data_IF_158162185917
#
_entry.id   IF_158162185917
#
_cell.length_a   1.000
_cell.length_b   1.000
_cell.length_c   1.000
_cell.angle_alpha   90.00
_cell.angle_beta   90.00
_cell.angle_gamma   90.00
#
_symmetry.space_group_name_H-M   'P 1'
#
loop_
_entity.id
_entity.type
_entity.pdbx_description
1 polymer ?
#
# COMPACT_ATOMS: atom_id res chain seq x y z
N UNK A 1 16.61 9.38 5.17
CA UNK A 1 16.84 7.85 5.64
C UNK A 1 16.38 7.58 4.42
N UNK A 2 17.15 6.70 3.33
CA UNK A 2 16.47 6.37 2.00
C UNK A 2 15.62 5.25 1.76
N UNK A 3 14.62 6.20 1.19
CA UNK A 3 12.86 5.52 1.05
C UNK A 3 12.56 4.23 0.94
N UNK A 4 13.93 3.08 0.86
CA UNK A 4 13.89 1.56 0.82
C UNK A 4 14.53 1.13 1.75
N UNK A 5 15.46 1.33 2.79
CA UNK A 5 16.16 0.66 3.12
C UNK A 5 16.96 -1.13 3.15
N UNK A 6 17.02 -0.59 1.39
CA UNK A 6 17.76 -1.30 0.97
C UNK A 6 18.87 -0.86 -0.14
N UNK A 7 19.79 -0.98 0.25
CA UNK A 7 20.93 -0.57 -0.24
C UNK A 7 21.30 -0.78 -1.44
N UNK A 8 20.92 -2.11 -2.41
CA UNK A 8 21.11 -1.93 -3.93
C UNK A 8 19.51 -1.55 -4.28
N UNK A 9 18.77 -1.31 -3.86
CA UNK A 9 17.06 -0.89 -4.79
C UNK A 9 17.50 0.90 -4.89
N UNK A 10 18.40 1.94 -4.14
CA UNK A 10 18.70 2.96 -4.03
C UNK A 10 19.49 3.45 -5.12
N UNK A 11 19.64 2.56 -6.51
CA UNK A 11 20.31 3.12 -7.56
C UNK A 11 19.06 3.31 -8.50
N UNK A 12 17.97 2.33 -8.03
CA UNK A 12 16.57 2.31 -8.93
C UNK A 12 15.55 3.98 -8.61
N UNK A 13 15.94 4.03 -7.49
CA UNK A 13 14.75 5.48 -6.86
C UNK A 13 15.52 6.50 -7.66
N UNK A 14 14.75 7.47 -8.85
CA UNK A 14 14.87 8.52 -8.93
C UNK A 14 15.26 9.42 -8.28
N UNK A 15 16.26 10.43 -8.44
CA UNK A 15 16.52 11.81 -7.95
C UNK A 15 15.11 12.46 -8.46
N UNK A 16 14.82 13.50 -7.08
CA UNK A 16 13.61 14.39 -7.47
C UNK A 16 14.80 15.64 -9.08
N UNK A 17 15.55 15.48 -9.75
CA UNK A 17 16.06 16.29 -10.53
C UNK A 17 15.23 15.55 -11.74
N UNK A 18 15.40 14.20 -11.46
CA UNK A 18 15.00 13.33 -12.65
C UNK A 18 13.75 13.38 -13.01
N UNK A 19 12.42 13.84 -11.98
CA UNK A 19 11.33 13.73 -12.43
C UNK A 19 10.44 14.33 -13.40
N UNK A 20 11.38 15.62 -14.10
CA UNK A 20 11.18 16.46 -15.46
C UNK A 20 11.56 15.11 -16.48
N UNK A 21 12.37 14.11 -16.36
CA UNK A 21 12.71 13.67 -17.30
C UNK A 21 11.77 12.08 -17.38
N UNK A 22 11.44 11.95 -16.40
CA UNK A 22 10.35 11.04 -16.24
C UNK A 22 9.42 10.96 -16.64
N UNK A 23 8.61 12.17 -16.40
CA UNK A 23 7.55 12.68 -17.18
C UNK A 23 7.07 13.11 -18.69
N UNK A 24 8.76 13.36 -18.90
CA UNK A 24 8.45 13.39 -20.85
C UNK A 24 8.35 11.96 -20.84
N UNK A 25 8.76 11.21 -20.44
CA UNK A 25 9.51 9.86 -20.88
C UNK A 25 7.62 9.20 -21.10
N UNK A 26 7.03 9.06 -19.82
CA UNK A 26 5.86 9.12 -19.84
C UNK A 26 4.49 9.13 -20.55
N UNK A 27 4.84 10.97 -21.14
CA UNK A 27 4.26 11.13 -22.17
C UNK A 27 4.57 11.04 -23.84
N UNK A 28 5.48 10.61 -23.69
CA UNK A 28 5.99 9.75 -25.13
C UNK A 28 5.73 8.79 -25.42
N UNK A 29 5.81 7.84 -24.30
CA UNK A 29 5.25 6.05 -23.88
C UNK A 29 3.20 6.30 -24.05
N UNK A 30 2.93 7.15 -23.61
CA UNK A 30 1.63 7.22 -23.59
C UNK A 30 1.06 7.87 -25.10
N UNK A 31 1.74 8.76 -25.80
CA UNK A 31 1.49 8.85 -27.24
C UNK A 31 1.88 7.85 -28.00
N UNK A 32 2.83 6.70 -28.13
CA UNK A 32 3.21 5.69 -28.55
C UNK A 32 2.16 4.59 -28.48
N UNK A 33 1.80 4.40 -27.15
CA UNK A 33 0.88 3.39 -27.08
C UNK A 33 -0.55 3.82 -27.55
N UNK A 34 -1.26 4.73 -26.91
CA UNK A 34 -2.41 5.07 -27.54
C UNK A 34 -2.35 4.90 -29.02
N UNK A 35 -1.35 5.26 -30.03
CA UNK A 35 -1.14 5.64 -31.34
C UNK A 35 -1.26 4.24 -31.83
N UNK A 36 -1.47 3.04 -31.15
CA UNK A 36 -1.44 1.39 -31.09
C UNK A 36 -2.78 0.88 -31.24
N UNK A 37 -3.53 1.85 -30.38
CA UNK A 37 -4.56 1.09 -30.11
C UNK A 37 -4.43 0.33 -28.21
N UNK A 38 -2.77 0.66 -27.74
CA UNK A 38 -2.79 -0.28 -26.56
C UNK A 38 -3.32 1.23 -25.09
N UNK A 39 -4.18 0.30 -24.21
CA UNK A 39 -4.48 1.11 -22.92
C UNK A 39 -3.29 1.36 -22.37
N UNK A 40 -3.20 2.58 -21.58
CA UNK A 40 -2.38 3.01 -20.63
C UNK A 40 -2.95 3.19 -19.32
N UNK A 41 -2.50 2.90 -18.32
CA UNK A 41 -2.59 4.29 -16.75
C UNK A 41 -1.24 4.93 -16.19
N UNK A 42 -0.72 5.75 -17.51
CA UNK A 42 -0.01 6.95 -16.99
C UNK A 42 -0.41 8.07 -16.49
N UNK A 43 -1.62 8.54 -16.83
CA UNK A 43 -2.47 9.16 -15.80
C UNK A 43 -2.81 9.19 -14.07
N UNK A 44 -2.87 7.28 -14.02
CA UNK A 44 -3.24 7.16 -13.07
C UNK A 44 -1.78 6.78 -12.32
N UNK A 45 -1.05 6.41 -12.75
CA UNK A 45 0.65 6.22 -12.18
C UNK A 45 1.08 7.49 -11.90
N UNK A 46 1.07 8.71 -12.59
CA UNK A 46 0.89 10.24 -12.46
C UNK A 46 0.28 10.35 -11.10
N UNK A 47 -0.95 10.24 -11.25
CA UNK A 47 -1.40 10.76 -9.94
C UNK A 47 -0.98 10.25 -8.72
N UNK A 48 -0.84 9.04 -8.97
CA UNK A 48 -0.38 8.23 -7.65
C UNK A 48 0.84 8.30 -6.91
N UNK A 49 2.04 9.27 -7.91
CA UNK A 49 3.41 9.58 -7.68
C UNK A 49 3.43 11.15 -7.95
N UNK A 50 2.64 12.09 -8.60
CA UNK A 50 2.49 13.45 -7.68
C UNK A 50 1.99 13.79 -6.56
N UNK A 51 1.35 12.63 -6.13
CA UNK A 51 0.78 12.96 -4.95
C UNK A 51 2.31 12.43 -4.68
N UNK A 52 3.43 13.18 -3.73
CA UNK A 52 4.68 12.54 -3.40
C UNK A 52 4.62 11.40 -2.83
N UNK A 53 5.06 10.57 -2.89
CA UNK A 53 5.89 9.40 -2.07
C UNK A 53 6.30 10.22 -1.04
N UNK A 54 5.72 11.29 -0.49
CA UNK A 54 6.62 11.26 0.96
C UNK A 54 7.15 10.29 1.27
N UNK A 55 8.55 10.50 1.90
CA UNK A 55 8.69 9.30 3.11
C UNK A 55 7.68 8.97 3.96
N UNK A 56 6.46 10.12 4.00
CA UNK A 56 5.38 9.59 5.06
C UNK A 56 4.39 8.38 4.46
N UNK A 57 5.25 7.09 4.82
CA UNK A 57 4.85 6.16 5.62
C UNK A 57 2.89 6.39 5.88
N UNK A 58 2.01 5.90 5.14
CA UNK A 58 0.55 6.36 5.04
C UNK A 58 -0.41 5.83 6.42
N UNK A 59 0.66 4.63 6.90
CA UNK A 59 0.75 4.10 8.21
C UNK A 59 0.97 4.91 9.43
N UNK A 60 1.77 5.92 9.10
CA UNK A 60 1.39 6.72 10.40
C UNK A 60 0.64 7.51 10.24
N UNK A 61 -0.25 8.16 9.69
CA UNK A 61 -1.57 9.08 9.76
C UNK A 61 -2.80 8.26 9.67
N UNK A 62 -2.44 6.79 9.23
CA UNK A 62 -4.05 6.47 8.79
C UNK A 62 -4.13 4.98 9.29
N UNK A 63 -4.92 3.83 9.83
CA UNK A 63 -5.59 2.70 9.83
C UNK A 63 -4.68 1.91 8.41
N UNK A 64 -4.64 0.59 8.95
CA UNK A 64 -4.76 -0.38 7.95
C UNK A 64 -5.89 -0.94 7.91
N UNK A 65 -6.37 -0.92 7.13
CA UNK A 65 -8.01 -2.22 6.50
C UNK A 65 -7.66 -3.34 6.33
N UNK A 66 -6.44 -3.42 5.69
CA UNK A 66 -6.11 -4.52 4.79
C UNK A 66 -6.70 -6.23 5.52
N UNK A 67 -6.46 -6.00 6.62
CA UNK A 67 -6.75 -7.58 7.28
C UNK A 67 -8.27 -7.43 7.92
N UNK A 68 -9.13 -6.67 7.37
CA UNK A 68 -10.94 -6.75 7.22
C UNK A 68 -10.64 -6.86 5.05
N UNK A 69 -10.12 -6.35 4.76
CA UNK A 69 -10.41 -6.40 3.06
C UNK A 69 -9.75 -7.52 2.51
N UNK A 70 -9.05 -8.02 2.93
CA UNK A 70 -8.47 -9.31 2.15
C UNK A 70 -7.69 -10.25 2.95
N UNK A 71 -7.32 -11.58 2.49
CA UNK A 71 -6.89 -12.64 2.36
C UNK A 71 -6.02 -13.25 1.90
N UNK A 72 -4.73 -13.88 2.28
CA UNK A 72 -3.67 -14.25 1.15
C UNK A 72 -3.72 -15.60 1.67
N UNK A 73 -3.76 -16.66 0.26
CA UNK A 73 -3.72 -18.30 0.91
C UNK A 73 -2.45 -18.68 -0.30
N UNK A 74 -2.00 -19.19 0.16
CA UNK A 74 -0.59 -20.61 -0.28
C UNK A 74 -1.31 -21.57 -1.18
N UNK A 75 -0.54 -22.01 -1.99
CA UNK A 75 -1.44 -23.49 -2.47
C UNK A 75 -1.36 -24.26 -1.37
N UNK A 76 -0.83 -24.83 -1.12
CA UNK A 76 -1.43 -25.62 0.39
C UNK A 76 -2.10 -25.43 1.29
N UNK A 77 -2.79 -23.98 1.07
CA UNK A 77 -4.13 -23.67 2.14
C UNK A 77 -3.54 -22.91 3.41
N UNK A 78 -2.53 -22.26 3.91
CA UNK A 78 -2.00 -21.71 4.56
C UNK A 78 -2.55 -20.25 4.28
N UNK A 79 -3.43 -19.75 5.14
CA UNK A 79 -4.29 -18.49 5.49
C UNK A 79 -3.39 -17.33 5.97
N UNK A 80 -3.20 -16.36 5.70
CA UNK A 80 -2.49 -15.09 5.74
C UNK A 80 -3.28 -13.77 5.98
N UNK A 81 -2.88 -12.65 6.58
CA UNK A 81 -3.39 -11.76 7.37
C UNK A 81 -3.55 -10.48 5.75
N UNK A 82 -2.63 -11.06 5.24
CA UNK A 82 -2.46 -10.20 3.84
C UNK A 82 -1.38 -10.44 3.19
N UNK A 83 -1.39 -9.89 2.02
CA UNK A 83 0.51 -10.09 0.93
C UNK A 83 1.71 -9.83 1.73
N UNK A 84 1.76 -9.74 2.26
CA UNK A 84 3.02 -8.68 3.54
C UNK A 84 3.34 -9.33 4.29
N UNK A 85 2.50 -10.45 4.98
CA UNK A 85 2.57 -11.38 6.55
C UNK A 85 2.90 -12.31 6.20
N UNK A 86 4.24 -12.62 6.96
CA UNK A 86 5.32 -13.65 7.06
C UNK A 86 4.87 -14.78 7.38
N UNK A 87 4.08 -15.12 8.56
CA UNK A 87 3.48 -16.30 9.29
C UNK A 87 2.17 -16.32 8.87
N UNK A 88 1.53 -17.24 8.58
CA UNK A 88 0.37 -18.04 8.46
C UNK A 88 -0.14 -18.17 10.03
N UNK A 89 -1.56 -17.86 9.80
CA UNK A 89 -2.72 -18.18 10.95
C UNK A 89 -3.25 -19.23 11.29
N UNK A 90 -3.00 -20.08 10.23
CA UNK A 90 -3.47 -21.47 10.31
C UNK A 90 -3.40 -22.01 8.51
N UNK A 91 -3.81 -23.22 8.67
CA UNK A 91 -4.05 -24.20 7.06
C UNK A 91 -5.36 -24.40 6.53
N UNK A 92 -5.86 -23.78 6.10
CA UNK A 92 -7.63 -24.31 5.56
C UNK A 92 -8.23 -25.70 5.58
N UNK A 93 -7.25 -26.27 4.78
CA UNK A 93 -7.42 -27.26 4.56
C UNK A 93 -7.55 -28.47 6.11
N UNK A 94 -6.79 -28.17 7.11
CA UNK A 94 -7.10 -28.31 8.54
C UNK A 94 -7.89 -27.91 9.53
N UNK A 95 -8.21 -26.47 9.16
CA UNK A 95 -9.23 -26.08 10.20
C UNK A 95 -9.81 -24.83 9.16
N UNK A 96 -11.45 -25.36 9.26
CA UNK A 96 -12.65 -24.44 8.15
C UNK A 96 -12.11 -23.01 7.96
N UNK A 97 -12.17 -22.26 6.94
CA UNK A 97 -11.57 -21.21 6.83
C UNK A 97 -12.17 -20.27 7.95
N UNK A 98 -13.52 -19.97 8.13
CA UNK A 98 -13.80 -19.13 9.05
C UNK A 98 -13.62 -19.22 10.53
N UNK A 99 -13.49 -20.61 11.16
CA UNK A 99 -12.41 -20.83 12.21
C UNK A 99 -11.14 -19.86 12.58
N UNK A 100 -10.28 -20.07 11.34
CA UNK A 100 -8.81 -19.18 11.41
C UNK A 100 -9.37 -18.22 11.06
N UNK A 101 -10.18 -17.29 10.71
CA UNK A 101 -10.61 -15.78 10.42
C UNK A 101 -11.29 -15.25 11.94
N UNK A 102 -12.14 -16.33 12.62
CA UNK A 102 -12.37 -15.90 13.45
C UNK A 102 -11.45 -16.41 14.76
N UNK A 103 -10.27 -16.87 14.59
CA UNK A 103 -9.37 -17.06 15.43
C UNK A 103 -8.72 -15.56 16.25
N UNK A 104 -8.64 -15.90 17.73
CA UNK A 104 -8.10 -14.79 18.45
C UNK A 104 -6.72 -13.93 18.05
N UNK A 105 -5.80 -14.72 17.15
CA UNK A 105 -4.88 -14.48 16.66
C UNK A 105 -4.94 -13.64 15.56
N UNK A 106 -6.00 -14.02 14.37
CA UNK A 106 -6.30 -13.01 13.48
C UNK A 106 -6.89 -11.88 14.10
N UNK A 107 -7.65 -11.86 14.68
CA UNK A 107 -8.45 -10.88 15.88
C UNK A 107 -7.45 -10.17 16.00
N UNK A 108 -6.27 -10.53 16.98
CA UNK A 108 -5.68 -9.31 17.78
C UNK A 108 -4.58 -8.72 16.47
N UNK A 109 -4.57 -9.68 15.48
CA UNK A 109 -3.82 -8.81 13.92
C UNK A 109 -4.65 -7.71 13.44
N UNK A 110 -5.57 -8.08 13.24
CA UNK A 110 -6.85 -7.01 12.55
C UNK A 110 -6.89 -5.44 13.39
N UNK A 111 -6.98 -5.82 15.23
CA UNK A 111 -6.67 -4.73 16.14
C UNK A 111 -5.46 -4.07 16.08
N UNK A 112 -4.65 -4.76 16.08
CA UNK A 112 -3.03 -4.04 16.01
C UNK A 112 -3.18 -2.85 14.02
N UNK A 113 -3.61 -3.89 13.24
CA UNK A 113 -3.28 -3.27 12.22
C UNK A 113 -3.73 -1.91 12.29
N UNK A 114 -5.50 -2.08 12.80
CA UNK A 114 -6.36 -0.62 12.76
C UNK A 114 -5.64 0.12 13.87
N UNK A 115 -5.04 0.00 14.39
CA UNK A 115 -4.23 1.01 14.98
C UNK A 115 -2.39 0.93 15.00
N UNK A 116 -2.24 0.55 13.57
CA UNK A 116 -0.73 0.79 13.10
C UNK A 116 -0.37 2.65 13.06
N UNK A 117 -1.47 3.58 13.05
CA UNK A 117 -1.41 5.25 12.74
C UNK A 117 -1.11 5.38 14.31
N UNK A 118 -1.79 5.09 15.16
CA UNK A 118 -1.31 5.26 16.54
C UNK A 118 0.01 4.79 17.19
N UNK A 119 0.59 3.40 16.47
CA UNK A 119 1.65 3.28 17.37
C UNK A 119 2.96 2.96 16.13
N UNK A 120 2.81 3.74 15.52
CA UNK A 120 3.63 4.09 14.54
C UNK A 120 4.72 2.77 14.01
N UNK A 121 4.47 1.94 14.11
CA UNK A 121 5.49 0.91 14.15
C UNK A 121 4.55 -0.25 13.42
N UNK A 122 5.52 -1.16 12.27
CA UNK A 122 4.59 -2.45 11.81
C UNK A 122 3.61 -3.29 12.57
N UNK A 123 2.77 -4.12 12.18
CA UNK A 123 2.72 -5.11 12.92
C UNK A 123 3.34 -6.15 12.93
N UNK A 124 3.78 -7.08 14.31
CA UNK A 124 4.51 -7.80 14.21
C UNK A 124 4.24 -9.01 13.00
N UNK A 125 5.63 -9.57 12.80
CA UNK A 125 5.15 -10.37 11.40
C UNK A 125 4.52 -9.90 10.05
N UNK A 126 4.82 -8.36 9.87
CA UNK A 126 4.04 -7.94 8.50
C UNK A 126 4.79 -6.80 7.98
N UNK A 127 5.43 -6.95 6.84
CA UNK A 127 6.40 -6.06 6.16
C UNK A 127 4.98 -5.04 5.59
N UNK A 128 4.42 -3.91 7.06
CA UNK A 128 3.79 -3.05 6.53
C UNK A 128 4.11 -1.52 5.79
N UNK A 129 5.68 -1.29 6.01
CA UNK A 129 6.55 -0.45 5.39
C UNK A 129 6.68 -0.58 3.30
N UNK A 130 6.32 -1.76 3.23
CA UNK A 130 6.60 -1.79 1.82
C UNK A 130 5.43 -2.26 1.38
N UNK A 131 4.17 -2.22 1.65
CA UNK A 131 2.89 -2.75 1.57
C UNK A 131 2.25 -1.84 -0.32
N UNK A 132 2.16 -2.88 -1.35
CA UNK A 132 1.80 -2.41 -2.46
C UNK A 132 0.52 -1.91 -2.54
N UNK A 133 -0.40 -1.98 -1.76
CA UNK A 133 -1.80 -1.44 -1.37
C UNK A 133 -2.18 -0.32 -0.67
N UNK A 134 -1.12 0.30 -0.41
CA UNK A 134 -1.08 1.61 0.55
C UNK A 134 -2.14 2.45 -0.48
N UNK A 135 -2.36 2.68 -2.05
CA UNK A 135 -3.27 3.29 -2.50
C UNK A 135 -4.64 3.15 -2.28
N UNK A 136 -5.00 1.85 -2.47
CA UNK A 136 -6.49 0.72 -1.94
C UNK A 136 -6.91 1.13 -0.71
N UNK A 137 -6.36 0.74 0.59
CA UNK A 137 -5.82 1.53 1.91
C UNK A 137 -6.53 2.57 2.33
N UNK A 138 -5.61 3.59 1.60
CA UNK A 138 -6.22 5.03 1.25
C UNK A 138 -7.92 5.86 1.02
N UNK A 139 -8.11 4.89 -0.12
CA UNK A 139 -9.12 4.84 -0.84
C UNK A 139 -10.17 4.43 0.56
N UNK A 140 -10.11 3.52 0.63
CA UNK A 140 -10.89 2.92 1.82
C UNK A 140 -10.86 3.98 2.36
N UNK A 141 -10.13 4.50 3.57
CA UNK A 141 -10.03 5.78 4.50
C UNK A 141 -10.68 6.95 4.06
N UNK A 142 -10.54 7.81 3.04
CA UNK A 142 -11.28 8.58 2.42
C UNK A 142 -12.55 8.25 1.96
N UNK A 143 -13.38 6.87 2.04
CA UNK A 143 -14.59 6.75 1.97
C UNK A 143 -15.19 6.31 2.86
N UNK A 144 -14.67 6.34 4.16
CA UNK A 144 -15.07 6.19 5.56
C UNK A 144 -14.84 7.16 6.22
N UNK A 145 -14.14 8.08 5.58
CA UNK A 145 -13.67 9.75 6.55
C UNK A 145 -14.09 10.77 5.15
N UNK A 146 -15.62 10.93 5.23
CA UNK A 146 -15.20 12.32 3.57
C UNK A 146 -14.68 13.22 4.22
N UNK A 147 -15.20 13.69 5.40
CA UNK A 147 -15.13 15.57 5.91
C UNK A 147 -13.78 15.57 6.15
N UNK A 148 -12.68 14.22 6.10
CA UNK A 148 -11.13 14.77 6.29
C UNK A 148 -10.36 14.22 5.31
N UNK A 149 -11.38 14.29 3.87
CA UNK A 149 -10.60 14.51 2.97
C UNK A 149 -9.87 16.12 2.53
N UNK A 150 -10.67 17.11 3.65
CA UNK A 150 -10.27 18.33 3.08
C UNK A 150 -8.91 18.76 3.97
N UNK A 151 -8.30 18.01 4.58
CA UNK A 151 -6.95 18.25 5.81
C UNK A 151 -5.70 17.81 5.21
N UNK A 152 -5.66 16.59 3.47
CA UNK A 152 -4.62 17.19 2.62
C UNK A 152 -4.68 17.70 1.46
N UNK A 153 -5.42 18.90 1.31
CA UNK A 153 -4.79 19.62 0.16
C UNK A 153 -3.58 20.35 0.93
N UNK A 154 -2.13 20.30 0.07
CA UNK A 154 -1.38 21.46 0.14
C UNK A 154 -1.81 22.58 0.23
N UNK A 155 -2.69 23.70 0.68
CA UNK A 155 -2.86 24.89 0.58
C UNK A 155 -1.32 25.93 1.46
N UNK A 156 -0.61 26.34 0.16
CA UNK A 156 0.53 26.84 0.73
C UNK A 156 1.93 26.42 0.04
N UNK A 157 1.56 26.59 -1.30
CA UNK A 157 2.85 27.73 -2.24
C UNK A 157 2.92 28.80 -2.65
N UNK A 158 3.00 29.89 -1.71
CA UNK A 158 3.75 31.24 -2.49
C UNK A 158 4.66 30.95 -2.91
#
# INVERSE_FOLDING_TARGET
MNASGFKGLSVLVPAREDYGKINKQLDEAKTFLLSRGIDTNVDLFRRLYKKEIHDIDPYTLIPCYYGWLGVRFDTIGNVYSCCRAAKPFGNATEKGFSQIWNSTGYAQFRKKAFQINQRKTSVEGCLCASCPHRTANMKVYEGLHPLKRRLHSPQGFS
#
